data_IF_952085405971
#
_entry.id   IF_952085405971
#
_cell.length_a   1.000
_cell.length_b   1.000
_cell.length_c   1.000
_cell.angle_alpha   90.00
_cell.angle_beta   90.00
_cell.angle_gamma   90.00
#
_symmetry.space_group_name_H-M   'P 1'
#
loop_
_entity.id
_entity.type
_entity.pdbx_description
1 polymer ?
#
# COMPACT_ATOMS: atom_id res chain seq x y z
N UNK A 1 -12.98 -15.43 9.05
CA UNK A 1 -12.33 -15.14 7.74
C UNK A 1 -13.72 -14.99 6.96
N UNK A 2 -14.38 -16.17 6.37
CA UNK A 2 -14.54 -15.76 4.55
C UNK A 2 -15.76 -15.10 4.94
N UNK A 3 -16.31 -14.78 6.10
CA UNK A 3 -17.16 -13.71 5.90
C UNK A 3 -16.84 -11.66 5.74
N UNK A 4 -15.60 -11.75 6.41
CA UNK A 4 -15.19 -10.55 6.15
C UNK A 4 -14.45 -10.42 5.11
N UNK A 5 -14.35 -11.48 4.32
CA UNK A 5 -13.29 -11.58 3.03
C UNK A 5 -14.94 -10.75 1.92
N UNK A 6 -15.71 -11.86 1.99
CA UNK A 6 -16.80 -11.51 1.33
C UNK A 6 -17.56 -10.29 1.44
N UNK A 7 -17.49 -9.29 2.56
CA UNK A 7 -17.89 -7.95 3.19
C UNK A 7 -16.80 -7.19 1.57
N UNK A 8 -15.46 -7.09 2.34
CA UNK A 8 -14.71 -6.56 1.70
C UNK A 8 -14.47 -6.54 0.43
N UNK A 9 -14.76 -7.59 -0.16
CA UNK A 9 -14.93 -7.60 -1.73
C UNK A 9 -16.52 -6.46 -2.54
N UNK A 10 -17.43 -6.90 -1.82
CA UNK A 10 -18.75 -6.05 -1.73
C UNK A 10 -17.99 -4.63 -1.49
N UNK A 11 -17.38 -4.66 -0.54
CA UNK A 11 -17.47 -2.75 -0.75
C UNK A 11 -16.74 -2.21 -1.70
N UNK A 12 -15.34 -2.80 -2.01
CA UNK A 12 -15.01 -2.75 -3.25
C UNK A 12 -15.59 -2.78 -4.36
N UNK A 13 -16.50 -3.47 -4.94
CA UNK A 13 -16.88 -4.04 -5.61
C UNK A 13 -18.51 -2.65 -6.06
N UNK A 14 -18.68 -2.29 -4.92
CA UNK A 14 -19.48 -1.18 -4.64
C UNK A 14 -19.24 0.66 -5.40
N UNK A 15 -17.60 0.54 -5.32
CA UNK A 15 -16.63 1.61 -5.54
C UNK A 15 -16.56 1.34 -7.17
N UNK A 16 -16.55 0.13 -7.61
CA UNK A 16 -15.93 0.04 -9.03
C UNK A 16 -15.94 0.89 -9.94
N UNK A 17 -16.89 2.56 -10.28
CA UNK A 17 -17.01 3.40 -10.83
C UNK A 17 -15.54 3.99 -10.45
N UNK A 18 -15.57 4.49 -9.27
CA UNK A 18 -14.28 5.53 -8.49
C UNK A 18 -13.29 4.44 -9.29
N UNK A 19 -12.71 2.93 -9.14
CA UNK A 19 -11.60 2.26 -9.54
C UNK A 19 -11.50 2.70 -10.96
N UNK A 20 -13.01 2.51 -11.91
CA UNK A 20 -12.49 2.25 -13.24
C UNK A 20 -11.77 3.91 -13.58
N UNK A 21 -12.52 4.67 -12.91
CA UNK A 21 -12.07 6.24 -12.95
C UNK A 21 -10.59 6.19 -13.01
N UNK A 22 -9.36 6.00 -12.27
CA UNK A 22 -8.57 5.74 -11.30
C UNK A 22 -7.49 5.10 -12.57
N UNK A 23 -7.98 3.82 -12.94
CA UNK A 23 -7.93 3.40 -13.96
C UNK A 23 -7.23 3.90 -15.43
N UNK A 24 -8.52 4.53 -15.79
CA UNK A 24 -8.41 5.81 -17.08
C UNK A 24 -8.14 6.59 -16.61
N UNK A 25 -7.88 7.16 -15.71
CA UNK A 25 -6.50 8.22 -15.32
C UNK A 25 -5.17 7.97 -15.42
N UNK A 26 -4.83 7.05 -15.26
CA UNK A 26 -3.41 6.02 -15.04
C UNK A 26 -3.38 5.83 -16.74
N UNK A 27 -4.24 4.97 -17.50
CA UNK A 27 -3.98 5.27 -18.98
C UNK A 27 -3.99 6.64 -19.58
N UNK A 28 -4.41 7.22 -19.57
CA UNK A 28 -4.18 9.17 -20.42
C UNK A 28 -2.94 9.24 -19.77
N UNK A 29 -1.95 9.23 -18.22
CA UNK A 29 -1.20 9.38 -17.92
C UNK A 29 -0.01 9.03 -19.11
N UNK A 30 -0.24 7.35 -18.61
CA UNK A 30 0.94 6.77 -19.30
C UNK A 30 0.87 6.87 -20.73
N UNK A 31 -0.17 7.28 -21.47
CA UNK A 31 -0.26 8.16 -23.32
C UNK A 31 0.34 9.83 -23.14
N UNK A 32 -0.06 9.78 -22.08
CA UNK A 32 0.39 11.73 -22.48
C UNK A 32 1.60 11.60 -21.95
N UNK A 33 2.15 11.01 -21.21
CA UNK A 33 4.40 11.42 -20.66
C UNK A 33 4.67 10.08 -20.76
N UNK A 34 4.47 9.02 -21.13
CA UNK A 34 5.24 7.67 -21.31
C UNK A 34 5.82 7.05 -19.98
N UNK A 35 5.58 7.69 -18.83
CA UNK A 35 6.31 7.20 -17.73
C UNK A 35 5.73 6.10 -17.06
N UNK A 36 6.20 4.83 -17.25
CA UNK A 36 5.98 3.43 -16.74
C UNK A 36 5.84 3.80 -15.26
N UNK A 37 6.77 3.85 -14.71
CA UNK A 37 7.16 4.03 -13.56
C UNK A 37 5.90 4.53 -12.56
N UNK A 38 5.62 5.89 -12.83
CA UNK A 38 4.84 6.55 -12.42
C UNK A 38 3.10 5.58 -12.84
N UNK A 39 2.66 5.49 -13.67
CA UNK A 39 1.48 4.67 -14.11
C UNK A 39 1.23 3.41 -13.05
N UNK A 40 2.44 2.71 -12.77
CA UNK A 40 2.76 1.77 -12.24
C UNK A 40 2.30 2.27 -10.66
N UNK A 41 2.50 2.90 -10.02
CA UNK A 41 2.62 3.15 -8.49
C UNK A 41 1.64 4.26 -8.49
N UNK A 42 0.90 4.95 -9.28
CA UNK A 42 -0.23 5.42 -9.09
C UNK A 42 -1.38 4.58 -8.99
N UNK A 43 -1.57 3.85 -9.85
CA UNK A 43 -2.60 2.76 -10.10
C UNK A 43 -2.46 1.77 -8.36
N UNK A 44 -1.35 1.62 -8.16
CA UNK A 44 -1.16 0.86 -7.13
C UNK A 44 -1.45 1.48 -5.79
N UNK A 45 -1.07 2.31 -5.56
CA UNK A 45 -1.55 2.70 -4.64
C UNK A 45 -2.69 3.68 -3.66
N UNK A 46 -3.07 4.25 -5.39
CA UNK A 46 -4.91 4.91 -5.14
C UNK A 46 -5.21 3.74 -5.14
N UNK A 47 -5.49 2.44 -5.76
CA UNK A 47 -6.33 1.18 -5.37
C UNK A 47 -6.20 0.36 -3.85
N UNK A 48 -4.90 0.50 -3.73
CA UNK A 48 -4.75 0.09 -2.06
C UNK A 48 -4.95 1.16 -1.00
N UNK A 49 -5.14 2.20 -1.28
CA UNK A 49 -6.12 3.29 -0.57
C UNK A 49 -7.52 2.58 -0.26
N UNK A 50 -7.81 2.19 -1.48
CA UNK A 50 -9.42 1.72 -1.50
C UNK A 50 -9.94 0.53 -0.70
N UNK A 51 -8.93 -0.70 -0.45
CA UNK A 51 -9.09 -1.46 0.05
C UNK A 51 -8.41 -0.83 1.50
N UNK A 52 -7.84 -0.21 2.16
CA UNK A 52 -7.10 0.17 3.54
C UNK A 52 -8.45 0.88 3.77
N UNK A 53 -9.47 1.76 2.93
CA UNK A 53 -10.69 2.80 3.59
C UNK A 53 -11.55 1.60 3.97
N UNK A 54 -11.55 0.07 3.58
CA UNK A 54 -12.45 -0.51 4.35
C UNK A 54 -12.91 -0.75 5.70
N UNK A 55 -11.38 -0.55 6.22
CA UNK A 55 -11.48 0.09 7.69
C UNK A 55 -12.23 1.19 8.40
N UNK A 56 -12.08 2.46 7.08
CA UNK A 56 -12.91 3.55 7.86
C UNK A 56 -14.79 3.33 7.48
N UNK A 57 -15.19 2.51 6.82
CA UNK A 57 -16.48 2.08 6.37
C UNK A 57 -16.58 0.89 7.79
N UNK A 58 -16.23 0.31 8.31
CA UNK A 58 -16.22 -0.34 9.31
C UNK A 58 -16.75 0.13 10.62
N UNK A 59 -15.83 1.48 11.11
CA UNK A 59 -16.12 2.29 12.14
C UNK A 59 -17.41 3.22 12.04
N UNK A 60 -18.03 3.23 10.76
CA UNK A 60 -19.14 4.52 10.34
C UNK A 60 -19.95 4.13 11.09
N UNK A 61 -20.44 5.18 11.84
CA UNK A 61 -21.74 4.80 12.32
C UNK A 61 -21.73 4.09 13.71
N UNK A 62 -20.60 3.83 14.55
CA UNK A 62 -20.67 3.06 15.28
C UNK A 62 -20.60 1.62 14.85
N UNK A 63 -20.16 0.93 13.15
CA UNK A 63 -20.44 -0.03 12.92
C UNK A 63 -19.85 -0.71 13.40
N UNK A 64 -18.60 -0.97 14.21
CA UNK A 64 -17.65 -1.16 14.94
C UNK A 64 -18.08 -2.47 16.02
N UNK A 65 -19.10 -1.50 16.92
CA UNK A 65 -19.73 -2.03 17.77
C UNK A 65 -20.43 -3.29 16.99
N UNK A 66 -21.24 -2.66 16.12
CA UNK A 66 -22.23 -4.30 15.74
C UNK A 66 -21.04 -5.24 15.21
N UNK A 67 -20.46 -4.66 14.17
CA UNK A 67 -18.97 -5.85 14.00
C UNK A 67 -18.49 -6.88 14.94
N UNK A 68 -18.13 -6.00 16.03
CA UNK A 68 -17.58 -7.19 17.28
C UNK A 68 -18.50 -7.91 18.32
N UNK A 69 -20.22 -7.58 17.64
CA UNK A 69 -20.97 -9.00 18.04
C UNK A 69 -20.74 -9.98 17.59
N UNK A 70 -20.39 -9.91 15.97
CA UNK A 70 -20.08 -11.42 15.06
C UNK A 70 -19.34 -12.08 15.85
N UNK A 71 -19.24 -13.51 15.83
CA UNK A 71 -18.11 -14.55 15.90
C UNK A 71 -17.25 -14.68 15.56
N UNK A 72 -16.51 -13.39 15.61
CA UNK A 72 -15.30 -13.56 15.31
C UNK A 72 -14.34 -12.42 16.28
N UNK A 73 -12.81 -12.79 16.68
CA UNK A 73 -11.96 -11.80 17.21
C UNK A 73 -11.38 -10.74 16.75
N UNK A 74 -10.91 -10.26 17.72
CA UNK A 74 -10.32 -8.63 17.13
C UNK A 74 -9.29 -8.83 16.17
N UNK A 75 -8.35 -10.43 16.84
CA UNK A 75 -6.76 -10.31 16.13
C UNK A 75 -7.52 -11.12 14.84
N UNK A 76 -8.19 -11.90 14.18
CA UNK A 76 -9.21 -11.95 12.94
C UNK A 76 -9.68 -11.43 11.89
N UNK A 77 -10.22 -10.28 12.82
CA UNK A 77 -9.91 -8.86 12.08
C UNK A 77 -8.77 -8.04 11.27
N UNK A 78 -8.06 -8.10 12.71
CA UNK A 78 -6.66 -7.65 12.02
C UNK A 78 -5.10 -8.47 10.90
N UNK A 79 -6.10 -9.30 11.30
CA UNK A 79 -5.15 -10.39 10.42
C UNK A 79 -5.79 -10.32 9.12
N UNK A 80 -7.02 -10.48 9.05
CA UNK A 80 -7.79 -10.31 7.81
C UNK A 80 -7.80 -9.16 6.62
N UNK A 81 -7.38 -7.59 7.51
CA UNK A 81 -7.55 -6.55 7.28
C UNK A 81 -5.74 -6.57 6.33
N UNK A 82 -4.86 -6.78 7.20
CA UNK A 82 -3.57 -6.89 6.49
C UNK A 82 -3.63 -8.14 5.04
N UNK A 83 -4.34 -9.26 5.57
CA UNK A 83 -4.01 -10.04 4.42
C UNK A 83 -4.89 -9.71 2.99
N UNK A 84 -6.12 -8.93 3.25
CA UNK A 84 -6.91 -8.37 2.34
C UNK A 84 -6.15 -7.05 1.30
N UNK A 85 -5.58 -6.68 2.44
CA UNK A 85 -5.38 -5.29 1.56
C UNK A 85 -3.83 -5.72 0.41
N UNK A 86 -3.04 -6.90 1.28
CA UNK A 86 -1.79 -7.09 0.57
C UNK A 86 -2.50 -8.02 -0.63
N UNK A 87 -3.09 -8.97 -0.67
CA UNK A 87 -4.20 -9.64 -1.65
C UNK A 87 -5.08 -8.42 -3.03
N UNK A 88 -5.34 -7.52 -2.20
CA UNK A 88 -5.35 -6.82 -3.31
C UNK A 88 -4.61 -5.79 -3.94
N UNK A 89 -3.43 -5.46 -2.47
CA UNK A 89 -2.00 -4.88 -3.79
C UNK A 89 -1.62 -5.88 -4.47
N UNK A 90 -1.16 -6.92 -4.61
CA UNK A 90 -0.92 -7.92 -5.68
C UNK A 90 -1.81 -7.73 -6.92
N UNK A 91 -2.78 -8.06 -6.64
CA UNK A 91 -3.66 -7.98 -8.15
C UNK A 91 -4.01 -6.38 -8.88
N UNK A 92 -3.66 -5.23 -7.67
CA UNK A 92 -3.46 -4.10 -8.61
C UNK A 92 -2.17 -3.82 -9.31
N UNK A 93 -0.87 -4.31 -9.26
CA UNK A 93 0.49 -4.72 -9.47
C UNK A 93 0.14 -5.29 -10.97
N UNK A 94 -0.50 -6.61 -10.60
CA UNK A 94 -0.73 -7.51 -12.14
C UNK A 94 -1.65 -6.75 -13.34
N UNK A 95 -2.28 -5.94 -12.81
CA UNK A 95 -3.73 -5.24 -13.74
C UNK A 95 -2.87 -3.74 -14.23
N UNK A 96 -1.92 -3.60 -13.02
CA UNK A 96 -0.84 -2.37 -13.94
C UNK A 96 0.02 -2.73 -15.01
N UNK A 97 0.80 -3.97 -14.80
CA UNK A 97 1.41 -4.78 -15.15
C UNK A 97 0.64 -4.73 -16.77
N UNK A 98 -0.27 -5.12 -16.60
CA UNK A 98 -1.59 -5.47 -17.87
C UNK A 98 -1.60 -4.28 -19.33
N UNK A 99 -2.30 -3.26 -17.84
CA UNK A 99 -2.35 -2.12 -18.63
C UNK A 99 -1.15 -1.22 -19.17
N UNK A 100 0.08 -1.26 -18.45
CA UNK A 100 1.14 -1.12 -19.14
C UNK A 100 1.78 -1.60 -20.79
N UNK A 101 1.70 -3.01 -20.20
CA UNK A 101 1.75 -4.09 -21.42
C UNK A 101 0.79 -3.67 -22.60
N UNK A 102 -0.07 -3.51 -22.47
CA UNK A 102 -1.34 -3.56 -23.66
C UNK A 102 -0.91 -1.90 -24.04
N UNK A 103 -0.77 -0.47 -23.37
CA UNK A 103 -0.27 0.66 -23.90
C UNK A 103 1.06 0.54 -24.97
N UNK A 104 2.18 -0.25 -24.49
CA UNK A 104 3.08 -0.13 -24.92
C UNK A 104 3.50 -1.31 -26.03
N UNK A 105 2.37 -2.63 -25.74
CA UNK A 105 2.41 -3.29 -27.19
C UNK A 105 1.57 -2.23 -28.06
N UNK A 106 0.48 -1.93 -27.94
CA UNK A 106 -0.11 -0.76 -29.15
C UNK A 106 0.92 0.37 -29.89
N UNK A 107 1.91 1.06 -28.95
CA UNK A 107 2.68 1.33 -29.23
C UNK A 107 3.83 1.10 -30.42
N UNK A 108 4.30 -0.50 -30.11
CA UNK A 108 4.93 -1.45 -30.92
C UNK A 108 6.51 -0.58 -30.20
N UNK A 109 6.54 -0.49 -28.98
CA UNK A 109 7.45 -0.22 -27.87
C UNK A 109 8.14 -1.83 -26.82
N UNK A 110 7.00 -2.22 -26.52
CA UNK A 110 7.09 -3.24 -25.81
C UNK A 110 8.40 -3.74 -25.15
N UNK A 111 8.92 -4.38 -26.17
CA UNK A 111 10.22 -4.90 -26.14
C UNK A 111 11.41 -4.19 -25.56
N UNK A 112 11.21 -3.16 -26.51
CA UNK A 112 12.46 -1.59 -25.72
C UNK A 112 12.46 -1.49 -24.33
N UNK A 113 11.14 -1.36 -23.77
CA UNK A 113 10.94 -1.05 -22.39
C UNK A 113 10.35 -2.17 -21.72
N UNK A 114 10.85 -3.25 -21.94
CA UNK A 114 11.19 -5.05 -20.61
C UNK A 114 11.62 -4.50 -19.58
N UNK A 115 13.20 -3.68 -19.52
CA UNK A 115 13.60 -3.55 -18.45
C UNK A 115 12.85 -2.49 -17.54
N UNK A 116 12.68 -1.39 -18.01
CA UNK A 116 11.97 -0.30 -17.59
C UNK A 116 10.61 -0.78 -16.72
N UNK A 117 10.09 -1.79 -17.11
CA UNK A 117 8.52 -2.34 -16.54
C UNK A 117 9.02 -3.10 -15.58
N UNK A 118 10.33 -4.21 -15.64
CA UNK A 118 10.65 -5.16 -14.68
C UNK A 118 10.99 -4.15 -13.63
N UNK A 119 11.82 -3.06 -13.60
CA UNK A 119 12.73 -2.46 -12.40
C UNK A 119 11.17 -1.75 -11.97
N UNK A 120 9.93 -0.83 -12.86
CA UNK A 120 9.15 -0.08 -11.94
C UNK A 120 8.07 -1.09 -10.75
N UNK A 121 8.43 -2.83 -11.49
CA UNK A 121 7.51 -3.44 -10.46
C UNK A 121 8.30 -4.11 -9.50
N UNK A 122 9.57 -4.23 -9.71
CA UNK A 122 10.79 -4.14 -8.68
C UNK A 122 10.65 -3.60 -7.35
N UNK A 123 10.44 -1.88 -7.53
CA UNK A 123 10.84 -0.73 -6.73
C UNK A 123 8.86 -1.13 -6.16
N UNK A 124 7.99 -1.44 -6.99
CA UNK A 124 6.59 -1.08 -6.33
C UNK A 124 6.17 -2.08 -5.46
N UNK A 125 6.71 -3.24 -5.33
CA UNK A 125 5.91 -4.04 -4.57
C UNK A 125 6.69 -4.32 -3.01
N UNK A 126 8.20 -3.90 -2.69
CA UNK A 126 8.26 -3.45 -1.52
C UNK A 126 7.99 -1.55 -1.26
N UNK A 127 7.36 -0.61 -1.92
CA UNK A 127 6.80 0.37 -1.87
C UNK A 127 6.01 0.16 -0.94
N UNK A 128 4.81 -1.26 -1.70
CA UNK A 128 3.50 -1.27 -1.15
C UNK A 128 3.38 -2.04 0.42
N UNK A 129 4.56 -3.05 1.03
CA UNK A 129 4.76 -3.45 1.92
C UNK A 129 4.69 -1.97 2.55
N UNK A 130 5.55 -1.13 3.09
CA UNK A 130 6.05 -0.23 3.36
C UNK A 130 4.73 0.21 3.80
N UNK A 131 4.21 1.20 2.73
CA UNK A 131 2.82 1.84 2.33
C UNK A 131 1.55 1.44 3.71
N UNK A 132 1.49 -0.51 3.47
CA UNK A 132 0.76 -0.94 4.32
C UNK A 132 1.00 -1.10 5.66
N UNK A 133 2.24 -1.50 6.19
CA UNK A 133 3.12 -1.62 7.38
C UNK A 133 2.91 -0.06 7.91
N UNK A 134 2.80 1.16 7.45
CA UNK A 134 2.26 2.29 8.01
C UNK A 134 1.25 2.95 8.20
N UNK A 135 0.33 2.77 7.43
CA UNK A 135 -0.99 2.74 6.90
C UNK A 135 -2.19 1.84 8.17
N UNK A 136 -2.19 0.65 8.07
CA UNK A 136 -2.56 0.11 8.76
C UNK A 136 -2.82 0.23 10.38
N UNK A 137 -1.70 -0.17 10.95
CA UNK A 137 -1.51 0.44 12.23
C UNK A 137 -1.93 1.95 12.55
N UNK A 138 -2.27 2.67 12.26
CA UNK A 138 -3.01 4.15 12.34
C UNK A 138 -4.13 4.29 12.06
N UNK A 139 -5.14 3.10 10.98
CA UNK A 139 -6.14 3.18 10.97
C UNK A 139 -6.41 2.31 11.60
N UNK A 140 -6.02 1.09 12.20
CA UNK A 140 -6.72 0.48 13.06
C UNK A 140 -6.73 0.64 14.92
N UNK A 141 -5.90 1.77 14.97
CA UNK A 141 -5.74 2.49 16.53
C UNK A 141 -6.70 3.33 16.82
N UNK A 142 -6.73 4.72 15.30
CA UNK A 142 -7.45 5.98 15.69
C UNK A 142 -8.81 4.98 14.93
N UNK A 143 -9.97 6.01 15.88
CA UNK A 143 -11.10 6.15 14.38
C UNK A 143 -11.26 6.49 13.49
N UNK A 144 -11.97 6.19 12.65
CA UNK A 144 -11.43 6.56 10.63
C UNK A 144 -11.37 8.15 10.62
N UNK A 145 -11.52 8.97 11.06
CA UNK A 145 -11.57 10.52 10.87
C UNK A 145 -9.82 10.31 11.70
N UNK A 146 -9.71 10.20 12.89
CA UNK A 146 -8.56 10.68 13.36
C UNK A 146 -7.07 9.82 13.07
N UNK A 147 -7.75 8.86 12.50
CA UNK A 147 -6.84 8.18 11.63
C UNK A 147 -5.98 8.12 10.13
N UNK A 148 -6.99 9.00 9.76
CA UNK A 148 -6.76 9.72 8.47
C UNK A 148 -6.12 10.60 8.45
N UNK A 149 -6.21 11.90 9.64
CA UNK A 149 -5.45 12.90 9.93
C UNK A 149 -4.11 12.48 10.23
N UNK A 150 -4.31 11.13 11.10
CA UNK A 150 -2.64 10.87 11.46
C UNK A 150 -1.65 10.46 10.39
N UNK A 151 -2.56 9.93 9.64
CA UNK A 151 -2.08 9.16 8.14
C UNK A 151 -1.67 10.26 7.43
N UNK A 152 -2.47 11.49 7.03
CA UNK A 152 -1.94 12.65 6.27
C UNK A 152 -0.71 13.23 6.39
N UNK A 153 -0.64 13.39 8.39
CA UNK A 153 0.45 13.97 8.71
C UNK A 153 1.65 13.52 8.68
N UNK A 154 1.63 11.84 9.33
CA UNK A 154 2.84 11.26 9.00
C UNK A 154 3.45 11.35 7.28
N UNK A 155 2.57 11.06 6.66
CA UNK A 155 2.76 10.86 4.97
C UNK A 155 3.57 12.50 4.88
N UNK A 156 2.91 13.66 5.10
CA UNK A 156 3.38 14.90 4.80
C UNK A 156 4.66 15.21 5.89
N UNK A 157 5.33 14.56 6.90
CA UNK A 157 6.09 14.21 7.72
C UNK A 157 7.50 13.47 7.03
N UNK A 158 7.25 12.82 6.65
CA UNK A 158 8.05 12.23 5.78
C UNK A 158 8.72 12.60 4.47
N UNK A 159 7.88 12.74 3.63
CA UNK A 159 7.53 13.84 2.44
C UNK A 159 8.72 14.95 2.93
N UNK A 160 8.42 16.13 3.72
CA UNK A 160 9.28 16.76 4.32
C UNK A 160 10.53 16.71 4.62
N UNK A 161 10.71 15.61 5.18
CA UNK A 161 11.95 14.78 5.43
C UNK A 161 12.94 14.43 4.88
N UNK A 162 12.22 13.92 3.67
CA UNK A 162 12.81 13.49 1.83
C UNK A 162 13.25 14.53 1.43
N UNK A 163 12.53 15.71 1.76
CA UNK A 163 13.08 16.96 0.61
C UNK A 163 13.88 17.92 1.18
N UNK A 164 13.50 17.47 2.78
CA UNK A 164 14.85 18.26 3.53
C UNK A 164 16.41 17.76 3.60
N UNK A 165 16.79 16.28 3.63
CA UNK A 165 17.65 15.87 2.86
C UNK A 165 18.27 15.83 1.84
N UNK A 166 17.51 15.55 1.26
CA UNK A 166 17.83 16.39 -0.60
C UNK A 166 18.05 17.22 -0.87
N UNK A 167 17.72 18.33 -0.33
CA UNK A 167 17.91 19.50 -0.54
C UNK A 167 19.48 19.82 0.15
N UNK A 168 19.48 19.34 1.73
CA UNK A 168 20.60 18.86 2.42
C UNK A 168 21.84 18.87 1.51
N UNK A 169 21.60 17.59 0.60
CA UNK A 169 22.79 17.23 -0.19
C UNK A 169 22.97 17.56 -1.18
N UNK A 170 22.07 17.88 -1.80
CA UNK A 170 22.60 18.93 -3.32
C UNK A 170 23.13 19.96 -2.87
N UNK A 171 22.76 20.87 -1.48
CA UNK A 171 23.80 21.51 -0.98
C UNK A 171 25.10 21.38 -0.77
N UNK A 172 25.73 20.31 -0.36
CA UNK A 172 26.78 19.79 -0.31
C UNK A 172 27.20 19.11 -1.22
N UNK A 173 26.33 19.63 -2.92
CA UNK A 173 27.93 18.67 -3.82
C UNK A 173 27.55 17.73 -3.89
N UNK A 174 26.62 16.68 -3.19
CA UNK A 174 26.45 15.63 -3.48
C UNK A 174 25.27 15.27 -4.03
N UNK A 175 25.06 14.86 -5.43
CA UNK A 175 24.42 14.22 -6.62
C UNK A 175 23.70 12.84 -5.91
N UNK A 176 22.72 12.83 -4.80
CA UNK A 176 22.45 11.51 -4.07
C UNK A 176 21.88 10.57 -5.42
N UNK A 177 20.87 11.22 -5.69
CA UNK A 177 20.28 10.44 -7.30
C UNK A 177 21.03 9.87 -8.18
N UNK A 178 22.25 10.55 -8.85
CA UNK A 178 22.96 9.72 -9.56
C UNK A 178 23.43 8.63 -9.12
N UNK A 179 23.85 9.03 -7.58
CA UNK A 179 24.49 7.52 -6.56
C UNK A 179 23.81 6.79 -6.07
N UNK A 180 22.29 6.83 -6.15
CA UNK A 180 20.86 5.65 -5.59
C UNK A 180 20.76 5.29 -7.04
N UNK A 181 20.84 5.85 -8.63
CA UNK A 181 19.78 5.61 -9.85
C UNK A 181 21.70 4.39 -10.18
N UNK A 182 22.41 5.06 -10.01
CA UNK A 182 23.85 3.91 -10.55
C UNK A 182 23.69 2.55 -9.40
N UNK A 183 23.44 2.51 -8.52
CA UNK A 183 23.27 1.33 -6.98
C UNK A 183 22.17 1.00 -7.68
N UNK A 184 20.83 1.03 -8.17
CA UNK A 184 19.70 -0.02 -8.21
C UNK A 184 19.64 -0.11 -10.23
N UNK A 185 20.77 -0.88 -10.40
CA UNK A 185 20.89 -1.46 -11.78
C UNK A 185 20.49 -2.65 -11.08
N UNK A 186 19.93 -3.52 -12.14
CA UNK A 186 19.14 -4.73 -12.49
C UNK A 186 20.28 -5.88 -12.32
N UNK A 187 21.49 -6.06 -11.91
CA UNK A 187 22.52 -6.60 -11.84
C UNK A 187 22.78 -6.74 -10.66
N UNK A 188 22.28 -5.84 -9.36
CA UNK A 188 22.31 -5.95 -8.22
C UNK A 188 21.51 -6.84 -7.09
N UNK A 189 21.76 -8.16 -7.31
CA UNK A 189 20.41 -8.75 -6.77
C UNK A 189 20.72 -8.85 -5.15
N UNK A 190 21.87 -8.16 -4.94
CA UNK A 190 21.84 -8.48 -3.10
C UNK A 190 21.25 -6.83 -2.73
N UNK A 191 21.03 -6.22 -2.86
CA UNK A 191 20.96 -4.82 -3.07
C UNK A 191 19.48 -5.01 -2.60
N UNK A 192 18.86 -5.57 -4.27
CA UNK A 192 17.12 -5.97 -4.31
C UNK A 192 16.83 -7.11 -2.76
N UNK A 193 17.39 -8.30 -2.92
CA UNK A 193 17.56 -8.85 -1.69
C UNK A 193 17.22 -8.14 -0.57
N UNK A 194 18.33 -7.33 -0.11
CA UNK A 194 18.10 -6.77 1.15
C UNK A 194 16.88 -5.93 1.36
N UNK A 195 16.55 -4.74 0.21
CA UNK A 195 15.56 -4.17 0.03
C UNK A 195 13.90 -5.18 0.24
N UNK A 196 14.09 -5.94 -0.81
CA UNK A 196 13.09 -6.81 -0.27
C UNK A 196 12.85 -7.83 1.13
N UNK A 197 13.90 -7.86 1.97
CA UNK A 197 14.14 -8.69 3.07
C UNK A 197 13.37 -7.66 4.00
N UNK A 198 14.20 -6.37 4.35
CA UNK A 198 13.72 -5.16 4.83
C UNK A 198 12.19 -4.62 4.62
N UNK A 199 11.51 -4.86 3.96
CA UNK A 199 10.35 -4.45 3.57
C UNK A 199 9.27 -5.51 4.30
N UNK A 200 9.56 -6.51 3.71
CA UNK A 200 8.80 -8.00 4.22
C UNK A 200 9.15 -8.26 6.20
N UNK A 201 10.10 -7.69 6.62
CA UNK A 201 10.77 -7.66 8.02
C UNK A 201 9.91 -6.62 8.79
N UNK A 202 9.77 -5.17 8.15
CA UNK A 202 8.85 -4.16 8.66
C UNK A 202 7.28 -4.51 8.56
N UNK A 203 6.73 -4.99 7.23
CA UNK A 203 5.62 -5.97 7.52
C UNK A 203 4.96 -6.50 8.25
N UNK A 204 5.93 -7.93 8.56
CA UNK A 204 5.46 -8.42 9.49
C UNK A 204 5.36 -8.03 10.66
N UNK A 205 6.56 -7.32 12.00
CA UNK A 205 6.72 -6.60 12.61
C UNK A 205 5.45 -5.35 13.27
N UNK A 206 4.72 -4.52 11.83
CA UNK A 206 3.85 -3.54 12.25
C UNK A 206 2.70 -4.74 12.33
N UNK A 207 2.61 -6.01 11.89
CA UNK A 207 1.42 -7.27 11.79
C UNK A 207 1.24 -7.53 13.23
N UNK A 208 2.45 -7.52 13.81
CA UNK A 208 2.72 -8.19 15.12
C UNK A 208 2.26 -7.36 16.40
N UNK A 209 2.60 -5.87 16.22
CA UNK A 209 2.34 -4.86 16.95
C UNK A 209 1.19 -4.80 17.10
N UNK A 210 0.03 -5.00 15.59
CA UNK A 210 -1.23 -4.62 15.90
C UNK A 210 -1.77 -6.10 16.76
N UNK A 211 -1.38 -7.06 16.98
CA UNK A 211 -2.08 -8.03 16.97
C UNK A 211 -1.70 -8.13 18.72
N UNK A 212 -0.83 -7.63 19.12
CA UNK A 212 -0.50 -7.13 20.56
C UNK A 212 -1.57 -6.36 21.23
N UNK A 213 -1.52 -5.16 19.94
CA UNK A 213 -2.70 -4.19 21.05
C UNK A 213 -4.22 -4.11 21.16
N UNK A 214 -4.34 -5.22 20.04
CA UNK A 214 -6.22 -5.85 19.41
C UNK A 214 -5.74 -6.72 20.53
N UNK A 215 -5.17 -7.74 21.30
CA UNK A 215 -5.32 -8.52 22.42
C UNK A 215 -5.92 -8.17 23.43
N UNK A 216 -6.73 -8.55 24.27
CA UNK A 216 -7.56 -8.20 25.26
C UNK A 216 -6.95 -8.05 25.82
N UNK A 217 -7.06 -6.89 27.47
CA UNK A 217 -6.21 -6.68 28.58
C UNK A 217 -6.61 -7.85 29.07
N UNK A 218 -5.51 -8.33 29.71
CA UNK A 218 -5.99 -9.30 31.28
C UNK A 218 -7.38 -8.61 32.29
N UNK A 219 -7.45 -7.32 32.23
CA UNK A 219 -8.15 -6.93 33.30
C UNK A 219 -9.64 -7.40 32.15
N UNK A 220 -9.94 -7.06 31.22
CA UNK A 220 -11.51 -7.29 30.17
C UNK A 220 -11.22 -8.55 30.27
N UNK A 221 -10.26 -9.77 30.54
CA UNK A 221 -10.97 -11.14 30.77
C UNK A 221 -11.19 -11.48 31.80
N UNK A 222 -11.21 -10.48 33.26
CA UNK A 222 -11.67 -11.64 34.69
C UNK A 222 -12.90 -10.30 34.58
N UNK A 223 -13.59 -9.85 34.15
CA UNK A 223 -14.65 -8.87 33.76
C UNK A 223 -16.08 -10.21 32.89
N UNK A 224 -15.30 -10.81 32.06
CA UNK A 224 -16.41 -11.59 31.69
C UNK A 224 -16.29 -12.95 32.33
N UNK A 225 -16.14 -13.04 33.28
CA UNK A 225 -16.35 -14.42 34.04
C UNK A 225 -17.27 -13.54 35.54
#
# INVERSE_FOLDING_TARGET
MKGLWTKDIRLISSQQKNLAVIWLVAAGILIATDQISFAITYTSVITIMTAISTISYDTFDNGNAFLFTLPFSRKEYTREKYLFSLFWGMITVIGGILLVGIVTAAKGTLLMRSEEIVMAVLLNIPMLLIFQSMALPFLLKYEAEKGRIALAAMIGGIVFVVIFFFKMFETAGIELIDIVMNQMYLKNITLWASIYIISIVIWFLSLKICLLYTSPSPRDRSLSR
#
